data_IF_582462698484
#
_entry.id   IF_582462698484
#
_cell.length_a   1.000
_cell.length_b   1.000
_cell.length_c   1.000
_cell.angle_alpha   90.00
_cell.angle_beta   90.00
_cell.angle_gamma   90.00
#
_symmetry.space_group_name_H-M   'P 1'
#
loop_
_entity.id
_entity.type
_entity.pdbx_description
1 polymer ?
#
# COMPACT_ATOMS: atom_id res chain seq x y z
N UNK A 1 26.80 5.96 -0.74
CA UNK A 1 26.04 6.79 0.37
C UNK A 1 24.77 6.19 -0.14
N UNK A 2 24.41 6.04 1.07
CA UNK A 2 22.49 6.02 0.71
C UNK A 2 21.84 7.33 0.95
N UNK A 3 20.44 6.44 -0.30
CA UNK A 3 19.96 7.55 -0.74
C UNK A 3 19.15 8.54 0.48
N UNK A 4 18.55 7.60 1.16
CA UNK A 4 17.39 8.33 2.31
C UNK A 4 17.34 8.17 3.33
N UNK A 5 18.72 7.74 3.95
CA UNK A 5 19.07 7.51 5.52
C UNK A 5 17.82 6.55 5.93
N UNK A 6 17.55 5.55 6.08
CA UNK A 6 16.85 4.43 6.57
C UNK A 6 17.30 3.74 7.71
N UNK A 7 18.82 4.20 8.52
CA UNK A 7 19.47 3.51 8.94
C UNK A 7 19.05 3.75 10.64
N UNK A 8 18.85 2.33 10.93
CA UNK A 8 18.62 1.90 12.45
C UNK A 8 16.59 2.09 12.36
N UNK A 9 16.38 2.34 11.12
CA UNK A 9 15.11 2.83 11.52
C UNK A 9 14.37 1.26 11.50
N UNK A 10 13.09 0.78 12.59
CA UNK A 10 12.52 -0.33 12.26
C UNK A 10 10.98 0.08 11.47
N UNK A 11 10.56 -0.89 10.40
CA UNK A 11 9.53 -0.88 9.69
C UNK A 11 8.67 -2.14 9.16
N UNK A 12 7.94 -2.36 10.20
CA UNK A 12 6.60 -3.00 9.80
C UNK A 12 5.91 -3.37 8.83
N UNK A 13 6.36 -3.60 7.72
CA UNK A 13 5.83 -4.09 6.09
C UNK A 13 4.82 -5.30 5.68
N UNK A 14 3.55 -4.73 6.05
CA UNK A 14 2.27 -5.49 5.75
C UNK A 14 1.83 -6.19 4.19
N UNK A 15 1.74 -7.35 4.35
CA UNK A 15 1.87 -7.32 2.75
C UNK A 15 3.07 -8.86 2.57
N UNK A 16 3.90 -8.52 1.59
CA UNK A 16 4.98 -9.87 1.57
C UNK A 16 4.82 -10.74 0.33
N UNK A 17 3.98 -10.94 -0.28
CA UNK A 17 3.71 -11.74 -1.21
C UNK A 17 3.99 -12.04 -2.85
N UNK A 18 3.88 -10.52 -2.95
CA UNK A 18 3.76 -10.07 -4.29
C UNK A 18 5.22 -9.33 -5.09
N UNK A 19 5.15 -9.84 -6.11
CA UNK A 19 6.71 -9.31 -7.04
C UNK A 19 6.75 -7.47 -6.99
N UNK A 20 6.14 -6.51 -6.21
CA UNK A 20 6.34 -5.39 -5.75
C UNK A 20 6.48 -5.25 -4.02
N UNK A 21 6.21 -6.11 -3.50
CA UNK A 21 6.46 -6.31 -2.12
C UNK A 21 8.13 -7.09 -1.70
N UNK A 22 8.52 -7.65 -3.17
CA UNK A 22 9.71 -8.30 -3.16
C UNK A 22 10.59 -7.08 -3.44
N UNK A 23 10.39 -5.97 -4.22
CA UNK A 23 11.33 -5.26 -4.86
C UNK A 23 11.53 -4.04 -3.72
N UNK A 24 10.24 -3.70 -3.23
CA UNK A 24 10.04 -3.13 -2.08
C UNK A 24 11.05 -3.48 -0.75
N UNK A 25 11.07 -4.59 -0.31
CA UNK A 25 11.79 -5.15 0.82
C UNK A 25 13.20 -5.34 0.14
N UNK A 26 13.61 -5.44 -1.28
CA UNK A 26 15.20 -5.01 -1.66
C UNK A 26 15.78 -4.02 -1.22
N UNK A 27 14.77 -2.67 -1.80
CA UNK A 27 15.21 -1.46 -1.72
C UNK A 27 15.51 -1.24 -0.30
N UNK A 28 14.21 -1.56 0.46
CA UNK A 28 14.51 -1.06 2.35
C UNK A 28 15.62 -1.71 2.84
N UNK A 29 16.28 -3.15 2.35
CA UNK A 29 17.55 -3.73 3.47
C UNK A 29 18.65 -2.98 2.23
N UNK A 30 18.41 -2.70 0.84
CA UNK A 30 19.99 -2.04 0.63
C UNK A 30 19.89 -0.11 1.07
N UNK A 31 19.22 0.45 1.40
CA UNK A 31 18.98 1.83 2.67
C UNK A 31 19.83 1.56 4.09
N UNK A 32 20.47 0.38 4.14
CA UNK A 32 21.32 0.04 5.53
C UNK A 32 19.89 0.29 7.03
N UNK A 33 18.65 0.10 6.40
CA UNK A 33 17.91 -0.42 7.44
C UNK A 33 17.82 -0.78 8.45
N UNK A 34 17.30 -0.59 9.86
CA UNK A 34 17.91 -1.71 11.07
C UNK A 34 17.02 -2.39 11.51
N UNK A 35 15.95 -2.94 11.00
CA UNK A 35 15.17 -4.16 10.57
C UNK A 35 13.68 -3.73 9.78
N UNK A 36 13.45 -4.21 8.87
CA UNK A 36 12.03 -4.99 8.51
C UNK A 36 11.04 -6.20 9.25
N UNK A 37 10.24 -6.11 9.73
CA UNK A 37 8.86 -7.21 9.70
C UNK A 37 8.04 -6.79 9.05
N UNK A 38 7.71 -8.36 8.34
CA UNK A 38 6.83 -9.04 7.41
C UNK A 38 5.90 -9.73 7.99
N UNK A 39 4.41 -9.24 7.92
CA UNK A 39 3.16 -9.13 8.43
C UNK A 39 2.14 -9.10 7.29
N UNK A 40 1.37 -10.43 7.34
CA UNK A 40 0.41 -11.01 6.81
C UNK A 40 -0.83 -11.24 6.83
N UNK A 41 -1.35 -11.23 7.87
CA UNK A 41 -2.79 -11.54 8.63
C UNK A 41 -3.26 -10.76 7.65
N UNK A 42 -4.67 -11.35 7.63
CA UNK A 42 -5.81 -10.86 6.93
C UNK A 42 -7.03 -10.86 8.17
N UNK A 43 -6.82 -11.62 8.77
CA UNK A 43 -8.14 -11.90 10.09
C UNK A 43 -8.20 -11.07 10.99
N UNK A 44 -8.97 -9.86 10.43
CA UNK A 44 -9.17 -8.24 11.30
C UNK A 44 -9.48 -9.03 12.64
N UNK A 45 -9.67 -9.52 13.19
CA UNK A 45 -10.01 -10.49 14.29
C UNK A 45 -8.68 -10.80 15.23
N UNK A 46 -7.81 -11.43 14.36
CA UNK A 46 -6.25 -11.58 15.53
C UNK A 46 -5.17 -10.92 15.21
N UNK A 47 -5.63 -9.38 14.64
CA UNK A 47 -4.62 -8.38 14.34
C UNK A 47 -4.39 -8.02 15.24
N UNK A 48 -5.40 -7.41 16.38
CA UNK A 48 -4.98 -6.37 17.61
C UNK A 48 -4.03 -7.58 18.58
N UNK A 49 -4.36 -8.74 19.17
CA UNK A 49 -3.56 -9.52 19.35
C UNK A 49 -2.07 -9.51 18.54
N UNK A 50 -1.86 -10.24 17.50
CA UNK A 50 -0.89 -10.23 17.26
C UNK A 50 -0.05 -9.31 16.96
N UNK A 51 -0.35 -7.92 16.58
CA UNK A 51 0.20 -6.47 16.60
C UNK A 51 1.15 -6.10 17.88
N UNK A 52 -0.13 -6.49 19.06
CA UNK A 52 0.38 -5.98 20.42
C UNK A 52 1.84 -7.41 21.08
N UNK A 53 1.73 -8.73 20.57
CA UNK A 53 2.70 -9.09 20.47
C UNK A 53 4.07 -8.98 19.82
N UNK A 54 3.77 -8.59 18.61
CA UNK A 54 5.12 -7.85 17.61
C UNK A 54 5.68 -6.93 18.27
N UNK A 55 4.82 -5.53 18.31
CA UNK A 55 5.03 -4.37 19.60
C UNK A 55 5.73 -4.96 20.78
N UNK A 56 5.28 -5.76 21.80
CA UNK A 56 6.01 -6.36 22.80
C UNK A 56 7.45 -7.18 22.24
N UNK A 57 7.42 -8.09 21.45
CA UNK A 57 8.74 -8.59 21.06
C UNK A 57 10.03 -7.56 20.29
N UNK A 58 9.29 -6.62 19.47
CA UNK A 58 10.35 -6.16 18.46
C UNK A 58 10.07 -4.44 18.95
N UNK A 59 9.43 -3.50 20.29
CA UNK A 59 9.12 -2.22 20.26
C UNK A 59 8.81 -1.81 18.97
N UNK A 60 8.79 -0.11 19.35
CA UNK A 60 7.80 0.44 18.37
C UNK A 60 8.17 0.77 17.07
N UNK A 61 7.50 1.14 16.20
CA UNK A 61 8.29 1.04 14.73
C UNK A 61 7.99 2.85 14.06
N UNK A 62 9.31 2.62 13.54
CA UNK A 62 9.60 4.29 12.69
C UNK A 62 8.62 4.21 11.55
N UNK A 63 8.61 3.21 10.76
CA UNK A 63 7.25 3.17 9.62
C UNK A 63 6.70 2.09 9.44
N UNK A 64 5.46 2.19 8.42
CA UNK A 64 4.91 1.13 8.28
C UNK A 64 4.43 1.40 7.03
N UNK A 65 4.77 -0.04 6.33
CA UNK A 65 4.00 0.02 4.44
C UNK A 65 3.13 -1.12 4.38
N UNK A 66 2.14 -0.34 4.34
CA UNK A 66 0.69 -1.66 3.95
C UNK A 66 0.48 -1.52 2.25
N UNK A 67 0.73 -3.06 1.84
CA UNK A 67 0.39 -3.04 0.38
C UNK A 67 -0.26 -4.53 0.21
N UNK A 68 -1.14 -4.56 0.97
CA UNK A 68 -2.10 -5.74 1.03
C UNK A 68 -3.48 -5.88 -0.49
N UNK A 69 -3.26 -6.30 -1.08
CA UNK A 69 -4.25 -6.26 -2.57
C UNK A 69 -4.99 -7.56 -2.65
N UNK A 70 -6.25 -7.17 -2.54
CA UNK A 70 -7.46 -7.96 -3.04
C UNK A 70 -7.93 -7.03 -4.22
N UNK A 71 -7.88 -8.00 -5.54
CA UNK A 71 -8.92 -7.29 -6.94
C UNK A 71 -9.50 -8.76 -7.15
N UNK A 72 -10.99 -8.16 -8.05
CA UNK A 72 -11.60 -9.33 -8.58
C UNK A 72 -12.30 -8.27 -10.08
N UNK A 73 -12.17 -9.02 -11.09
CA UNK A 73 -12.94 -8.36 -12.51
C UNK A 73 -14.76 -9.21 -12.94
N UNK A 74 -15.42 -8.11 -12.09
CA UNK A 74 -17.02 -9.34 -12.04
C UNK A 74 -17.89 -8.22 -12.34
N UNK A 75 -18.46 -8.23 -13.68
CA UNK A 75 -19.20 -7.54 -14.26
C UNK A 75 -20.57 -7.51 -12.98
N UNK A 76 -21.23 -6.37 -12.88
CA UNK A 76 -21.99 -5.65 -11.79
C UNK A 76 -23.31 -7.06 -11.35
N UNK A 77 -23.77 -7.39 -12.45
CA UNK A 77 -24.70 -8.58 -12.25
C UNK A 77 -24.53 -9.93 -11.57
N UNK A 78 -22.92 -10.29 -11.56
CA UNK A 78 -22.25 -11.09 -10.99
C UNK A 78 -21.89 -10.83 -9.79
N UNK A 79 -21.37 -9.62 -9.02
CA UNK A 79 -21.20 -9.04 -7.91
C UNK A 79 -21.99 -9.30 -6.74
N UNK A 80 -21.79 -10.04 -5.66
CA UNK A 80 -22.10 -10.53 -4.63
C UNK A 80 -21.41 -9.69 -3.49
N UNK A 81 -22.48 -9.44 -2.63
CA UNK A 81 -22.44 -8.81 -1.29
C UNK A 81 -21.14 -9.44 -0.44
N UNK A 82 -20.87 -10.92 -0.30
CA UNK A 82 -19.99 -11.26 0.24
C UNK A 82 -18.54 -10.98 -0.58
N UNK A 83 -17.95 -11.36 -1.85
CA UNK A 83 -16.98 -10.55 -2.43
C UNK A 83 -16.84 -8.96 -2.09
N UNK A 84 -18.03 -8.18 -2.01
CA UNK A 84 -17.71 -6.76 -2.08
C UNK A 84 -17.13 -6.70 -0.28
N UNK A 85 -17.88 -7.25 0.72
CA UNK A 85 -17.57 -7.87 1.93
C UNK A 85 -15.93 -8.03 1.70
N UNK A 86 -15.47 -8.53 1.48
CA UNK A 86 -13.84 -9.74 2.00
C UNK A 86 -13.13 -8.30 1.09
N UNK A 87 -13.23 -7.67 -0.13
CA UNK A 87 -12.13 -7.16 -0.87
C UNK A 87 -12.50 -5.83 -0.14
N UNK A 88 -13.14 -5.19 1.08
CA UNK A 88 -13.06 -4.03 1.80
C UNK A 88 -12.26 -4.35 2.57
N UNK A 89 -12.59 -5.16 3.39
CA UNK A 89 -12.30 -6.54 4.31
C UNK A 89 -10.63 -5.99 4.35
N UNK A 90 -9.72 -6.88 3.16
CA UNK A 90 -8.93 -7.04 3.12
C UNK A 90 -7.94 -5.47 2.39
N UNK A 91 -8.42 -4.70 1.43
CA UNK A 91 -7.95 -3.79 1.14
C UNK A 91 -7.82 -2.39 2.07
N UNK A 92 -9.66 -2.40 2.98
CA UNK A 92 -9.09 -1.23 3.65
C UNK A 92 -9.43 -1.83 5.43
N UNK A 93 -9.99 -2.77 5.67
CA UNK A 93 -10.73 -2.65 6.73
C UNK A 93 -8.91 -3.40 7.96
N UNK A 94 -8.24 -4.36 7.32
CA UNK A 94 -6.92 -4.62 7.87
C UNK A 94 -6.08 -3.75 7.97
N UNK A 95 -5.77 -2.57 7.07
CA UNK A 95 -5.42 -1.42 6.90
C UNK A 95 -5.50 -0.28 8.45
N UNK A 96 -7.02 -0.09 8.58
CA UNK A 96 -7.80 0.33 9.49
C UNK A 96 -6.88 -0.29 11.16
N UNK A 97 -7.75 -1.44 11.21
CA UNK A 97 -7.24 -2.61 12.25
C UNK A 97 -5.72 -2.71 12.45
N UNK A 98 -4.92 -2.95 11.63
CA UNK A 98 -3.32 -2.66 11.87
C UNK A 98 -2.71 -1.07 12.35
N UNK A 99 -2.71 -0.32 11.97
CA UNK A 99 -2.65 1.37 12.24
C UNK A 99 -3.73 1.54 13.59
N UNK A 100 -4.95 1.26 13.88
CA UNK A 100 -5.59 1.46 15.49
C UNK A 100 -4.55 0.08 16.55
N UNK A 101 -3.90 -0.84 16.12
CA UNK A 101 -3.54 -1.66 16.90
C UNK A 101 -1.98 -1.17 17.19
N UNK A 102 -1.32 -0.87 16.43
CA UNK A 102 -0.33 -0.27 16.32
C UNK A 102 -0.17 0.93 17.87
N UNK A 103 -1.88 1.90 17.28
CA UNK A 103 -1.64 3.19 17.76
C UNK A 103 -1.51 2.79 19.67
N UNK A 104 -2.93 1.69 19.81
CA UNK A 104 -3.49 1.49 21.40
C UNK A 104 -2.36 0.27 21.86
N UNK A 105 -1.13 -0.35 21.26
CA UNK A 105 -0.10 -0.90 21.84
C UNK A 105 1.23 -0.19 22.23
N UNK A 106 1.07 1.36 21.69
CA UNK A 106 2.13 2.20 21.67
C UNK A 106 3.01 1.96 20.44
N UNK A 107 3.08 1.35 19.45
CA UNK A 107 3.76 0.73 18.84
C UNK A 107 4.70 1.84 17.81
N UNK A 108 4.20 2.80 17.59
CA UNK A 108 4.73 4.13 16.47
C UNK A 108 5.45 4.67 17.32
N UNK A 109 6.79 5.35 16.94
CA UNK A 109 7.17 6.22 17.18
C UNK A 109 6.98 7.42 17.26
N UNK A 110 7.37 8.54 17.88
CA UNK A 110 7.00 9.38 17.36
C UNK A 110 7.65 10.08 16.15
N UNK A 111 7.68 10.72 15.39
CA UNK A 111 8.16 11.02 13.76
C UNK A 111 7.79 9.89 12.71
N UNK A 112 7.47 8.80 13.01
CA UNK A 112 7.10 7.17 12.28
C UNK A 112 6.41 8.31 10.80
N UNK A 113 6.65 7.48 10.07
CA UNK A 113 6.20 7.28 8.58
C UNK A 113 4.88 6.20 8.13
N UNK A 114 4.18 6.19 7.48
CA UNK A 114 3.06 5.49 7.33
C UNK A 114 2.76 5.27 6.05
N UNK A 115 2.77 4.51 4.79
CA UNK A 115 2.88 4.63 3.14
C UNK A 115 1.90 3.50 3.02
N UNK A 116 0.64 3.76 2.14
CA UNK A 116 -0.41 2.48 2.17
C UNK A 116 -0.25 2.47 0.34
N UNK A 117 -0.24 1.07 0.03
CA UNK A 117 -0.32 1.28 -1.07
C UNK A 117 -1.77 1.15 -2.06
N UNK A 118 -2.17 2.22 -2.47
CA UNK A 118 -3.15 2.50 -3.20
C UNK A 118 -3.31 2.33 -4.55
N UNK A 119 -4.15 2.78 -5.71
CA UNK A 119 -4.20 2.66 -7.35
C UNK A 119 -4.86 3.61 -7.80
N UNK A 120 -4.76 4.22 -9.23
CA UNK A 120 -5.13 5.00 -9.94
C UNK A 120 -6.74 4.52 -9.95
N UNK A 121 -6.93 3.17 -9.70
CA UNK A 121 -8.57 2.78 -9.69
C UNK A 121 -9.50 3.60 -8.32
N UNK A 122 -8.69 4.14 -7.28
CA UNK A 122 -9.28 5.10 -6.47
C UNK A 122 -9.38 6.26 -7.39
N UNK A 123 -9.55 6.79 -8.14
CA UNK A 123 -10.18 8.06 -8.74
C UNK A 123 -10.55 7.98 -10.36
N UNK A 124 -10.08 6.71 -10.47
CA UNK A 124 -10.52 6.35 -12.53
C UNK A 124 -11.22 5.22 -12.15
N UNK A 125 -12.29 5.23 -12.62
CA UNK A 125 -13.58 4.13 -12.63
C UNK A 125 -12.71 3.02 -13.88
N UNK A 126 -13.01 1.74 -13.61
CA UNK A 126 -12.65 0.87 -13.93
C UNK A 126 -13.84 -0.26 -14.27
N UNK A 127 -13.75 -0.75 -15.44
CA UNK A 127 -15.24 -1.39 -15.87
C UNK A 127 -14.96 -2.90 -15.05
N UNK A 128 -16.21 -3.42 -14.17
CA UNK A 128 -15.83 -4.77 -13.64
C UNK A 128 -15.11 -4.56 -12.53
N UNK A 129 -14.80 -3.74 -12.17
CA UNK A 129 -13.64 -3.74 -10.58
C UNK A 129 -14.67 -2.76 -9.46
N UNK A 130 -15.91 -2.59 -9.65
CA UNK A 130 -16.59 -1.47 -8.33
C UNK A 130 -15.99 -1.60 -6.56
N UNK A 131 -15.98 -2.95 -6.37
CA UNK A 131 -15.64 -3.11 -4.76
C UNK A 131 -14.23 -2.64 -5.11
N UNK A 132 -13.60 -3.16 -5.78
CA UNK A 132 -11.47 -2.82 -5.77
C UNK A 132 -11.20 -0.99 -5.69
N UNK A 133 -12.12 -0.60 -6.63
CA UNK A 133 -12.11 0.53 -7.01
C UNK A 133 -12.89 1.16 -5.31
N UNK A 134 -13.92 1.01 -4.91
CA UNK A 134 -14.50 2.17 -3.46
C UNK A 134 -13.44 1.49 -2.46
N UNK A 135 -13.19 0.26 -1.98
CA UNK A 135 -11.90 -0.01 -1.47
C UNK A 135 -10.70 0.66 -0.97
N UNK A 136 -10.22 1.13 -2.36
CA UNK A 136 -8.84 2.01 -2.91
C UNK A 136 -9.26 3.37 -2.87
N UNK A 137 -10.77 3.93 -2.43
CA UNK A 137 -11.15 4.86 -2.61
C UNK A 137 -11.27 5.44 -1.11
N UNK A 138 -11.68 4.18 -0.04
CA UNK A 138 -12.08 4.29 0.92
C UNK A 138 -10.46 4.46 1.98
N UNK A 139 -9.52 3.63 1.48
CA UNK A 139 -8.05 3.56 1.97
C UNK A 139 -7.31 5.06 1.53
N UNK A 140 -7.57 5.92 0.35
CA UNK A 140 -7.05 7.27 0.82
C UNK A 140 -7.68 8.38 1.71
N UNK A 141 -8.84 7.92 1.32
CA UNK A 141 -9.91 8.78 2.52
C UNK A 141 -9.10 8.76 4.17
N UNK A 142 -8.77 7.52 4.46
CA UNK A 142 -8.80 6.97 5.74
C UNK A 142 -7.35 7.45 5.66
N UNK A 143 -6.44 7.20 4.82
CA UNK A 143 -5.24 8.10 5.09
C UNK A 143 -4.66 9.98 5.39
N UNK A 144 -6.48 10.56 4.77
CA UNK A 144 -6.03 11.97 4.95
C UNK A 144 -6.38 12.20 6.43
N UNK A 145 -7.36 11.11 7.02
CA UNK A 145 -8.02 11.61 8.49
C UNK A 145 -6.76 10.80 9.13
N UNK A 146 -6.11 10.34 9.43
CA UNK A 146 -5.14 9.51 9.80
C UNK A 146 -3.98 10.72 10.00
N UNK A 147 -3.51 11.50 8.83
CA UNK A 147 -2.56 12.19 8.68
C UNK A 147 -2.82 13.70 9.46
N UNK A 148 -4.08 14.15 9.66
CA UNK A 148 -4.54 14.87 10.33
C UNK A 148 -4.73 14.60 11.96
N UNK A 149 -5.17 13.33 12.28
CA UNK A 149 -5.29 12.96 13.98
C UNK A 149 -3.63 12.46 14.49
N UNK A 150 -2.99 11.91 13.72
CA UNK A 150 -2.16 11.38 13.90
C UNK A 150 -0.44 12.55 13.74
N UNK A 151 -0.66 13.86 13.52
CA UNK A 151 -0.09 15.37 13.24
C UNK A 151 0.91 15.48 15.06
N UNK A 152 -0.27 15.39 15.70
CA UNK A 152 0.49 16.16 17.11
C UNK A 152 1.08 14.88 17.52
N UNK A 153 2.03 13.64 16.84
CA UNK A 153 3.01 12.91 17.19
C UNK A 153 4.23 13.18 16.21
N UNK A 154 3.58 14.07 15.26
CA UNK A 154 4.81 14.47 14.17
C UNK A 154 4.35 12.83 13.37
N UNK A 155 3.94 12.28 13.26
CA UNK A 155 3.58 10.80 12.39
C UNK A 155 3.07 11.34 10.94
N UNK A 156 3.56 11.09 9.72
CA UNK A 156 3.16 11.07 8.51
C UNK A 156 2.35 10.53 8.13
N UNK A 157 1.29 10.32 7.17
CA UNK A 157 0.31 8.82 6.11
C UNK A 157 0.38 9.45 5.38
N UNK A 158 1.10 8.52 4.31
CA UNK A 158 0.65 9.07 2.59
C UNK A 158 0.16 7.87 1.97
N UNK A 159 -0.29 8.27 1.00
CA UNK A 159 -0.90 6.77 0.00
C UNK A 159 0.46 7.16 -1.20
N UNK A 160 0.34 5.68 -1.85
CA UNK A 160 0.90 5.71 -3.46
C UNK A 160 0.02 5.67 -4.14
N UNK A 161 -0.45 6.16 -5.20
CA UNK A 161 -1.48 5.79 -5.97
C UNK A 161 -0.99 4.65 -7.43
N UNK A 162 -1.08 4.01 -7.73
CA UNK A 162 -0.33 3.03 -8.78
C UNK A 162 -1.00 2.67 -9.74
N UNK A 163 -0.05 3.00 -10.97
CA UNK A 163 -0.72 2.42 -12.29
C UNK A 163 -0.40 0.66 -12.54
N UNK A 164 -0.32 0.53 -13.76
CA UNK A 164 -0.02 -0.99 -14.26
C UNK A 164 1.72 -0.94 -13.69
N UNK A 165 1.94 -1.08 -13.22
CA UNK A 165 3.60 -2.28 -12.66
C UNK A 165 3.78 -3.37 -13.36
N UNK A 166 5.02 -3.21 -14.07
CA UNK A 166 5.82 -4.06 -14.39
C UNK A 166 6.48 -6.04 -13.75
N UNK A 167 5.50 -6.35 -13.38
CA UNK A 167 5.61 -7.62 -12.46
C UNK A 167 5.16 -8.88 -12.96
N UNK A 168 5.59 -9.67 -12.38
CA UNK A 168 5.29 -11.08 -13.52
C UNK A 168 3.86 -11.60 -13.11
N UNK A 169 3.48 -11.30 -11.69
CA UNK A 169 2.56 -12.02 -11.33
C UNK A 169 1.31 -10.85 -11.17
N UNK A 170 1.36 -9.47 -12.27
CA UNK A 170 0.85 -8.85 -12.95
C UNK A 170 0.27 -9.18 -14.31
N UNK A 171 1.33 -9.62 -14.62
CA UNK A 171 1.17 -10.18 -15.94
C UNK A 171 0.66 -11.59 -16.00
N UNK A 172 0.54 -12.17 -15.65
CA UNK A 172 -0.08 -13.80 -15.03
C UNK A 172 -1.90 -13.11 -15.08
N UNK A 173 -1.96 -12.30 -13.98
CA UNK A 173 -3.46 -11.67 -13.73
C UNK A 173 -3.86 -11.57 -14.87
N UNK A 174 -3.35 -10.38 -15.84
CA UNK A 174 -3.96 -9.37 -17.12
C UNK A 174 -4.02 -10.24 -17.85
N UNK A 175 -3.18 -11.90 -18.17
CA UNK A 175 -3.00 -12.59 -19.09
C UNK A 175 -4.77 -13.29 -18.81
N UNK A 176 -4.76 -13.71 -17.96
CA UNK A 176 -6.17 -14.70 -17.55
C UNK A 176 -7.29 -13.77 -17.04
N UNK A 177 -7.49 -12.36 -17.23
CA UNK A 177 -8.10 -11.37 -17.65
C UNK A 177 -8.56 -10.81 -19.26
N UNK A 178 -7.58 -11.25 -19.78
CA UNK A 178 -7.47 -11.11 -21.13
C UNK A 178 -7.79 -11.58 -22.32
N UNK A 179 -8.24 -13.33 -21.63
CA UNK A 179 -9.09 -14.12 -21.94
C UNK A 179 -10.30 -13.47 -22.11
N UNK A 180 -11.10 -12.45 -21.27
CA UNK A 180 -12.00 -11.58 -21.48
C UNK A 180 -12.06 -10.12 -21.93
N UNK A 181 -11.09 -9.39 -22.40
CA UNK A 181 -11.24 -8.05 -22.85
C UNK A 181 -9.72 -7.89 -23.94
N UNK A 182 -10.32 -7.05 -24.81
CA UNK A 182 -9.16 -6.38 -25.66
C UNK A 182 -8.99 -4.78 -24.80
N UNK A 183 -9.81 -4.45 -24.21
CA UNK A 183 -10.08 -2.80 -23.64
C UNK A 183 -8.83 -2.35 -22.82
N UNK A 184 -8.44 -3.65 -21.30
CA UNK A 184 -7.54 -2.97 -20.52
C UNK A 184 -5.97 -3.83 -21.42
N UNK A 185 -5.40 -4.12 -22.55
CA UNK A 185 -4.44 -4.08 -22.92
C UNK A 185 -3.97 -2.84 -23.50
N UNK A 186 -5.28 -2.10 -24.06
CA UNK A 186 -5.39 -0.69 -24.40
C UNK A 186 -4.56 0.46 -23.10
N UNK A 187 -4.95 0.24 -21.77
CA UNK A 187 -4.37 0.98 -20.76
C UNK A 187 -3.26 1.10 -20.67
N UNK A 188 -2.56 0.10 -20.54
CA UNK A 188 -1.34 -0.26 -20.33
C UNK A 188 -0.18 0.31 -21.63
N UNK A 189 -0.62 0.39 -22.54
CA UNK A 189 -0.32 1.58 -24.18
C UNK A 189 -0.51 2.71 -24.18
N UNK A 190 -1.40 3.23 -23.23
CA UNK A 190 -1.89 4.29 -22.67
C UNK A 190 -1.09 5.87 -21.97
N UNK A 191 -0.19 4.81 -21.16
CA UNK A 191 0.24 5.83 -20.12
C UNK A 191 1.59 6.15 -21.06
N UNK A 192 1.92 7.49 -21.16
CA UNK A 192 2.65 8.30 -21.95
C UNK A 192 4.16 7.75 -21.66
N UNK A 193 4.48 7.61 -20.44
CA UNK A 193 5.94 6.75 -20.22
C UNK A 193 6.18 5.61 -19.80
N UNK A 194 4.79 4.90 -20.21
CA UNK A 194 5.02 3.33 -20.14
C UNK A 194 4.36 2.43 -18.81
N UNK A 195 4.74 1.54 -18.60
CA UNK A 195 4.75 0.80 -17.61
C UNK A 195 5.30 1.44 -16.60
N UNK A 196 4.71 1.35 -14.73
CA UNK A 196 5.63 1.68 -14.05
C UNK A 196 6.70 0.47 -13.43
N UNK A 197 7.57 0.76 -13.18
CA UNK A 197 9.12 -0.09 -12.90
C UNK A 197 8.76 -0.40 -11.16
N UNK A 198 8.66 -1.57 -10.42
CA UNK A 198 8.42 -1.78 -9.14
C UNK A 198 9.36 -1.13 -8.58
N UNK A 199 10.68 -0.64 -8.83
CA UNK A 199 11.78 0.09 -7.89
C UNK A 199 11.49 1.48 -8.24
N UNK A 200 10.59 2.14 -9.07
CA UNK A 200 10.54 3.40 -8.84
C UNK A 200 9.40 3.41 -7.72
N UNK A 201 8.40 2.60 -7.71
CA UNK A 201 7.32 2.75 -6.33
C UNK A 201 8.13 2.10 -5.14
N UNK A 202 9.34 1.39 -5.35
CA UNK A 202 10.16 1.16 -4.33
C UNK A 202 10.92 2.35 -3.28
N UNK A 203 11.16 2.86 -4.26
CA UNK A 203 12.36 4.11 -4.40
C UNK A 203 11.36 5.23 -2.99
N UNK A 204 10.25 5.18 -4.32
CA UNK A 204 9.08 6.67 -3.61
C UNK A 204 9.09 5.95 -2.15
N UNK A 205 8.63 4.61 -1.83
CA UNK A 205 8.25 4.17 -0.42
C UNK A 205 9.57 4.48 0.33
N UNK A 206 10.81 4.26 0.02
CA UNK A 206 11.96 4.76 0.75
C UNK A 206 12.07 6.25 1.20
N UNK A 207 12.01 6.75 -0.09
CA UNK A 207 11.68 8.43 0.08
C UNK A 207 10.84 8.76 1.13
N UNK A 208 10.11 8.51 1.23
CA UNK A 208 8.55 8.92 1.76
C UNK A 208 8.67 8.24 3.60
N UNK A 209 9.41 7.17 3.84
CA UNK A 209 9.56 6.48 4.50
C UNK A 209 10.77 7.54 5.39
N UNK A 210 11.49 7.54 4.78
CA UNK A 210 12.87 8.72 5.41
C UNK A 210 12.64 9.87 6.09
N UNK A 211 13.72 10.86 6.71
CA UNK A 211 14.06 12.18 7.59
C UNK A 211 13.37 13.57 6.31
N UNK A 212 13.83 13.01 5.01
CA UNK A 212 14.38 14.27 4.29
C UNK A 212 12.87 14.70 3.97
N UNK A 213 11.86 14.05 4.16
CA UNK A 213 10.63 14.97 3.85
C UNK A 213 9.29 14.96 5.32
N UNK A 214 9.96 15.55 6.06
CA UNK A 214 8.78 16.02 7.23
C UNK A 214 7.68 16.14 7.31
N UNK A 215 7.51 17.20 6.20
CA UNK A 215 6.25 17.60 6.35
C UNK A 215 5.23 17.48 4.91
N UNK A 216 5.27 16.20 4.15
CA UNK A 216 5.15 15.72 3.49
C UNK A 216 3.82 14.53 4.17
N UNK A 217 2.57 15.33 4.34
CA UNK A 217 1.08 14.23 4.93
C UNK A 217 0.39 14.53 4.57
N UNK A 218 -0.66 13.42 4.49
CA UNK A 218 -1.67 13.18 3.55
C UNK A 218 -2.06 13.79 2.63
N UNK A 219 -1.00 13.10 1.81
CA UNK A 219 -0.45 13.52 0.12
C UNK A 219 -0.64 12.03 -0.44
N UNK A 220 -1.30 12.04 -1.71
CA UNK A 220 -1.48 10.87 -2.60
C UNK A 220 -0.29 11.52 -3.82
N UNK A 221 0.88 10.29 -3.94
CA UNK A 221 1.91 10.42 -5.10
C UNK A 221 1.13 9.50 -6.12
N UNK A 222 0.89 9.69 -6.86
CA UNK A 222 0.82 9.24 -8.56
C UNK A 222 1.94 8.55 -8.81
N UNK A 223 1.87 7.58 -9.28
CA UNK A 223 2.78 7.05 -10.33
C UNK A 223 2.20 5.54 -11.14
N UNK A 224 2.12 6.41 -12.47
CA UNK A 224 1.03 5.79 -13.47
C UNK A 224 1.87 5.74 -14.44
N UNK A 225 2.70 6.38 -14.75
CA UNK A 225 3.36 6.97 -16.37
C UNK A 225 2.55 8.25 -17.05
N UNK A 226 1.82 9.13 -16.14
CA UNK A 226 0.82 9.78 -17.05
C UNK A 226 -0.05 9.17 -17.53
N UNK A 227 -0.60 8.27 -16.94
CA UNK A 227 -1.93 7.47 -17.70
C UNK A 227 -3.50 8.09 -16.58
N UNK A 228 -3.16 9.00 -15.89
CA UNK A 228 -4.30 10.31 -15.71
C UNK A 228 -4.66 11.34 -15.40
N UNK A 229 -2.88 11.59 -16.09
CA UNK A 229 -3.39 13.28 -16.64
C UNK A 229 -3.94 13.83 -17.72
#
# INVERSE_FOLDING_TARGET
MNKYDLSGKRILFVGGETGLDKAILQQLRSEEIGEVIVYGQLNVEEIENEIKELVKSNGAFDGVVFNIVHSDFRPLQFVKPDLVNQIMNDNYCVFVEVIRSLKKSRGLNNGASIVAMSSISSIRAMKAKMAFCASKAALDAAVHCLAVELAPQGIRVNTIQKGAVDVDAEKAHIQNVMAVRSDEVSAENQAPLGKVKATEIAETVAFLLSDAVKTITGTTIVIDGGYTA
#
